data_IF_044885879810
#
_entry.id   IF_044885879810
#
_cell.length_a   1.000
_cell.length_b   1.000
_cell.length_c   1.000
_cell.angle_alpha   90.00
_cell.angle_beta   90.00
_cell.angle_gamma   90.00
#
_symmetry.space_group_name_H-M   'P 1'
#
loop_
_entity.id
_entity.type
_entity.pdbx_description
1 polymer ?
#
# COMPACT_ATOMS: atom_id res chain seq x y z
N UNK A 1 1.70 18.04 -41.93
CA UNK A 1 2.70 18.62 -40.88
C UNK A 1 3.61 17.37 -41.23
N UNK A 2 4.59 17.36 -42.76
CA UNK A 2 5.08 16.47 -42.91
C UNK A 2 6.52 15.72 -41.61
N UNK A 3 6.60 16.51 -40.99
CA UNK A 3 7.58 15.94 -39.97
C UNK A 3 7.46 15.14 -38.84
N UNK A 4 6.06 14.82 -38.81
CA UNK A 4 5.32 13.57 -37.91
C UNK A 4 5.12 12.38 -38.71
N UNK A 5 5.52 12.28 -39.68
CA UNK A 5 5.90 10.85 -40.45
C UNK A 5 7.48 10.62 -40.37
N UNK A 6 8.16 11.27 -39.84
CA UNK A 6 9.24 10.60 -39.63
C UNK A 6 9.08 9.91 -38.20
N UNK A 7 9.82 8.91 -38.50
CA UNK A 7 9.54 7.59 -37.25
C UNK A 7 10.47 7.85 -36.23
N UNK A 8 11.73 8.66 -36.00
CA UNK A 8 11.82 9.27 -34.96
C UNK A 8 11.23 10.50 -34.23
N UNK A 9 10.56 11.45 -34.74
CA UNK A 9 9.25 12.13 -33.96
C UNK A 9 7.97 11.41 -34.14
N UNK A 10 7.64 10.31 -34.30
CA UNK A 10 6.44 9.42 -34.13
C UNK A 10 6.90 8.51 -32.66
N UNK A 11 8.30 8.33 -32.34
CA UNK A 11 8.62 8.07 -31.35
C UNK A 11 8.63 8.73 -29.94
N UNK A 12 8.68 9.90 -30.60
CA UNK A 12 9.29 10.60 -29.14
C UNK A 12 7.76 11.22 -28.44
N UNK A 13 6.69 11.20 -29.82
CA UNK A 13 5.09 12.10 -29.48
C UNK A 13 4.61 10.52 -28.18
N UNK A 14 4.94 9.28 -29.17
CA UNK A 14 4.21 8.42 -28.44
C UNK A 14 4.53 7.92 -26.96
N UNK A 15 6.00 8.00 -27.01
CA UNK A 15 7.22 8.21 -25.92
C UNK A 15 6.32 9.23 -24.65
N UNK A 16 6.42 10.22 -24.85
CA UNK A 16 5.93 11.18 -23.88
C UNK A 16 4.22 11.36 -23.31
N UNK A 17 3.44 10.71 -24.43
CA UNK A 17 2.39 10.78 -24.57
C UNK A 17 2.05 8.99 -23.93
N UNK A 18 2.04 8.41 -23.96
CA UNK A 18 2.38 7.39 -22.95
C UNK A 18 3.29 7.17 -21.47
N UNK A 19 4.15 8.07 -21.49
CA UNK A 19 5.14 8.33 -20.21
C UNK A 19 4.04 9.02 -19.22
N UNK A 20 2.95 9.86 -19.90
CA UNK A 20 1.87 10.83 -18.91
C UNK A 20 1.13 9.84 -18.64
N UNK A 21 0.43 9.12 -19.75
CA UNK A 21 -0.99 8.57 -19.10
C UNK A 21 -0.69 7.23 -18.20
N UNK A 22 0.39 6.80 -18.45
CA UNK A 22 1.09 5.69 -17.64
C UNK A 22 1.25 6.07 -15.96
N UNK A 23 2.01 7.55 -16.09
CA UNK A 23 2.46 8.41 -14.84
C UNK A 23 1.30 8.70 -14.33
N UNK A 24 0.03 8.92 -14.69
CA UNK A 24 -1.14 9.12 -13.81
C UNK A 24 -1.81 7.93 -13.67
N UNK A 25 -1.76 6.65 -14.23
CA UNK A 25 -2.20 5.62 -13.64
C UNK A 25 -1.10 5.42 -12.38
N UNK A 26 0.24 5.38 -11.61
CA UNK A 26 0.97 5.11 -11.45
C UNK A 26 0.59 5.80 -10.08
N UNK A 27 0.74 7.08 -10.22
CA UNK A 27 0.71 8.11 -9.02
C UNK A 27 -0.51 9.32 -9.37
N UNK A 28 -0.41 10.14 -8.18
CA UNK A 28 -1.83 10.56 -7.74
C UNK A 28 -1.31 11.65 -8.24
N UNK A 29 -1.34 12.56 -9.59
CA UNK A 29 -1.05 13.83 -10.25
C UNK A 29 -2.31 14.59 -10.56
N UNK A 30 -3.58 14.25 -9.70
CA UNK A 30 -4.93 15.02 -9.87
C UNK A 30 -4.99 15.26 -11.22
N UNK A 31 -5.05 14.37 -12.18
CA UNK A 31 -5.75 14.43 -13.43
C UNK A 31 -4.43 15.18 -14.28
N UNK A 32 -3.61 15.66 -14.13
CA UNK A 32 -2.90 16.58 -14.96
C UNK A 32 -1.58 15.58 -15.68
N UNK A 33 -1.49 14.79 -15.27
CA UNK A 33 -0.31 14.19 -16.28
C UNK A 33 -1.61 13.24 -17.42
N UNK A 34 -2.71 12.64 -17.01
CA UNK A 34 -3.94 12.00 -17.59
C UNK A 34 -3.95 13.10 -18.65
N UNK A 35 -4.19 14.16 -18.44
CA UNK A 35 -4.95 15.13 -19.48
C UNK A 35 -3.92 15.41 -20.43
N UNK A 36 -2.54 15.88 -20.44
CA UNK A 36 -1.42 15.85 -21.36
C UNK A 36 -1.31 14.97 -21.95
N UNK A 37 -1.44 13.64 -21.41
CA UNK A 37 -0.71 11.84 -22.00
C UNK A 37 -2.55 11.85 -23.18
N UNK A 38 -3.54 12.51 -22.72
CA UNK A 38 -4.40 12.35 -23.57
C UNK A 38 -4.13 13.16 -24.51
N UNK A 39 -3.98 14.50 -24.57
CA UNK A 39 -3.83 15.29 -25.40
C UNK A 39 -2.84 15.11 -26.98
N UNK A 40 -1.53 14.71 -26.48
CA UNK A 40 -0.76 14.49 -26.88
C UNK A 40 -0.74 13.21 -28.05
N UNK A 41 -1.70 11.75 -27.31
CA UNK A 41 -2.14 10.68 -28.13
C UNK A 41 -3.63 11.24 -28.75
N UNK A 42 -4.31 12.16 -28.69
CA UNK A 42 -5.16 12.47 -29.28
C UNK A 42 -4.62 13.57 -30.88
N UNK A 43 -3.29 13.96 -30.37
CA UNK A 43 -2.81 15.08 -31.70
C UNK A 43 -2.35 13.61 -32.61
N UNK A 44 -1.68 12.30 -31.99
CA UNK A 44 -1.03 11.40 -32.57
C UNK A 44 -1.76 10.76 -33.62
N UNK A 45 -2.65 10.35 -33.17
CA UNK A 45 -4.44 9.66 -33.63
C UNK A 45 -4.75 10.58 -34.78
N UNK A 46 -4.74 12.41 -34.47
CA UNK A 46 -5.14 13.03 -35.75
C UNK A 46 -4.87 13.15 -36.78
N UNK A 47 -3.05 13.11 -36.52
CA UNK A 47 -2.47 13.00 -37.58
C UNK A 47 -2.32 11.82 -38.59
N UNK A 48 -2.37 10.56 -37.76
CA UNK A 48 -2.14 9.54 -38.42
C UNK A 48 -3.80 8.76 -38.86
N UNK A 49 -4.68 9.09 -38.73
CA UNK A 49 -5.88 8.24 -39.02
C UNK A 49 -6.13 9.39 -40.28
N UNK A 50 -5.58 8.17 -41.62
CA UNK A 50 -6.12 8.49 -42.60
C UNK A 50 -7.36 7.73 -43.01
N UNK A 51 -8.52 7.76 -43.99
CA UNK A 51 -9.81 7.71 -44.59
C UNK A 51 -9.75 6.10 -44.06
N UNK A 52 -8.73 5.52 -45.18
CA UNK A 52 -8.62 3.68 -45.02
C UNK A 52 -8.30 3.05 -43.02
N UNK A 53 -7.86 3.85 -42.07
CA UNK A 53 -7.66 3.40 -41.29
C UNK A 53 -8.76 3.64 -40.32
N UNK A 54 -9.18 3.91 -40.22
CA UNK A 54 -10.81 4.08 -39.38
C UNK A 54 -10.83 4.52 -38.36
N UNK A 55 -11.95 4.97 -37.40
CA UNK A 55 -11.99 5.08 -36.19
C UNK A 55 -11.48 3.90 -35.65
N UNK A 56 -11.59 2.72 -35.69
CA UNK A 56 -11.53 1.67 -34.84
C UNK A 56 -10.05 0.93 -34.54
N UNK A 57 -9.10 1.91 -35.00
CA UNK A 57 -8.09 1.89 -34.70
C UNK A 57 -8.00 2.71 -32.92
N UNK A 58 -8.75 3.78 -32.66
CA UNK A 58 -8.91 4.68 -31.80
C UNK A 58 -9.36 3.58 -30.76
N UNK A 59 -10.81 3.41 -30.86
CA UNK A 59 -11.48 2.30 -30.30
C UNK A 59 -10.66 1.24 -29.47
N UNK A 60 -9.79 0.59 -30.16
CA UNK A 60 -8.77 -0.62 -29.96
C UNK A 60 -7.83 -0.29 -28.87
N UNK A 61 -6.97 1.00 -29.08
CA UNK A 61 -6.81 1.66 -28.03
C UNK A 61 -7.06 1.81 -26.51
N UNK A 62 -8.31 2.55 -26.90
CA UNK A 62 -8.99 2.59 -25.60
C UNK A 62 -9.46 1.63 -24.93
N UNK A 63 -9.69 0.40 -25.58
CA UNK A 63 -10.32 -0.89 -25.16
C UNK A 63 -9.05 -1.47 -24.15
N UNK A 64 -7.75 -1.44 -24.75
CA UNK A 64 -6.13 -1.58 -24.43
C UNK A 64 -6.06 -0.95 -23.07
N UNK A 65 -5.95 0.28 -23.42
CA UNK A 65 -6.46 0.95 -22.05
C UNK A 65 -7.20 0.53 -20.54
N UNK A 66 -8.85 0.46 -21.14
CA UNK A 66 -9.33 0.19 -20.11
C UNK A 66 -9.17 -1.19 -19.84
N UNK A 67 -8.72 -2.30 -20.40
CA UNK A 67 -8.25 -3.64 -19.84
C UNK A 67 -7.20 -3.58 -18.73
N UNK A 68 -6.62 -2.07 -18.90
CA UNK A 68 -4.97 -2.14 -17.89
C UNK A 68 -5.68 -1.63 -17.09
N UNK A 69 -6.55 -0.69 -16.56
CA UNK A 69 -6.94 0.10 -15.55
C UNK A 69 -8.31 -1.16 -14.69
N UNK A 70 -9.41 -2.11 -15.16
CA UNK A 70 -9.91 -3.29 -15.29
C UNK A 70 -8.47 -3.98 -14.44
N UNK A 71 -7.98 -4.54 -15.03
CA UNK A 71 -6.45 -5.72 -14.76
C UNK A 71 -6.36 -5.44 -13.03
N UNK A 72 -5.89 -3.59 -13.23
CA UNK A 72 -5.24 -3.25 -11.95
C UNK A 72 -6.09 -3.02 -10.89
N UNK A 73 -7.62 -3.12 -11.20
CA UNK A 73 -8.55 -2.72 -9.79
C UNK A 73 -8.48 -3.96 -9.36
N UNK A 74 -9.23 -5.22 -10.50
CA UNK A 74 -10.25 -6.10 -10.40
C UNK A 74 -9.45 -7.59 -10.06
N UNK A 75 -8.83 -7.89 -10.87
CA UNK A 75 -7.76 -8.53 -11.37
C UNK A 75 -6.36 -9.15 -10.41
N UNK A 76 -5.89 -7.83 -10.82
CA UNK A 76 -4.24 -7.73 -9.95
C UNK A 76 -3.63 -9.06 -10.74
N UNK A 77 -3.61 -10.11 -11.58
CA UNK A 77 -2.89 -11.00 -12.22
C UNK A 77 -2.01 -10.76 -13.20
N UNK A 78 -2.15 -9.64 -13.89
CA UNK A 78 -1.77 -8.72 -15.14
C UNK A 78 -1.74 -9.63 -16.40
N UNK A 79 -2.35 -10.51 -16.30
CA UNK A 79 -2.81 -11.55 -17.90
C UNK A 79 -3.75 -10.28 -19.00
N UNK A 80 -4.68 -9.92 -18.45
CA UNK A 80 -5.59 -9.06 -18.78
C UNK A 80 -4.72 -8.01 -19.32
N UNK A 81 -3.82 -7.67 -18.22
CA UNK A 81 -3.26 -5.82 -18.67
C UNK A 81 -2.29 -6.12 -19.82
N UNK A 82 -1.42 -7.30 -20.05
CA UNK A 82 -0.69 -7.93 -21.23
C UNK A 82 -1.43 -7.72 -22.14
N UNK A 83 -2.71 -8.55 -22.48
CA UNK A 83 -3.39 -8.43 -23.35
C UNK A 83 -4.27 -6.99 -24.17
N UNK A 84 -3.83 -6.13 -23.07
CA UNK A 84 -4.08 -4.73 -22.95
C UNK A 84 -2.92 -4.11 -23.67
N UNK A 85 -1.97 -4.63 -23.04
CA UNK A 85 -0.66 -3.78 -23.96
C UNK A 85 -0.87 -3.93 -25.54
N UNK A 86 -1.16 -5.44 -25.39
CA UNK A 86 -0.79 -5.68 -27.24
C UNK A 86 -1.61 -4.97 -28.08
N UNK A 87 -2.96 -4.69 -27.76
CA UNK A 87 -4.21 -4.06 -28.17
C UNK A 87 -3.83 -2.31 -28.46
N UNK A 88 -3.09 -1.86 -27.67
CA UNK A 88 -2.48 -0.77 -27.40
C UNK A 88 -1.24 -0.93 -28.72
N UNK A 89 -0.26 -1.42 -28.44
CA UNK A 89 0.50 -1.41 -29.77
C UNK A 89 -0.27 -1.81 -31.13
N UNK A 90 -0.79 -2.50 -31.13
CA UNK A 90 -1.42 -2.76 -32.49
C UNK A 90 -2.42 -1.51 -32.98
N UNK A 91 -2.64 -1.27 -32.14
CA UNK A 91 -4.02 0.39 -32.06
C UNK A 91 -3.06 1.43 -32.65
N UNK A 92 -1.65 1.45 -31.90
CA UNK A 92 -0.62 2.94 -32.72
C UNK A 92 0.13 2.24 -33.76
N UNK A 93 1.02 0.94 -34.00
CA UNK A 93 1.14 0.37 -35.20
C UNK A 93 0.46 0.60 -36.43
N UNK A 94 -1.30 0.17 -36.25
CA UNK A 94 -2.11 0.33 -37.86
C UNK A 94 -1.86 1.42 -38.39
N UNK A 95 -2.39 2.51 -37.68
CA UNK A 95 -1.97 3.64 -38.73
C UNK A 95 -0.36 3.84 -38.79
N UNK A 96 0.36 3.46 -38.48
CA UNK A 96 1.39 3.88 -38.76
C UNK A 96 2.19 4.07 -40.54
N UNK A 97 2.58 4.90 -41.32
CA UNK A 97 3.23 5.20 -42.28
C UNK A 97 3.98 3.72 -43.02
N UNK A 98 4.61 3.27 -42.18
CA UNK A 98 5.73 2.20 -42.38
C UNK A 98 5.76 1.44 -41.41
N UNK A 99 6.60 -0.28 -42.11
CA UNK A 99 6.78 -0.82 -40.56
C UNK A 99 7.92 -0.69 -39.63
N UNK A 100 8.52 0.36 -40.07
CA UNK A 100 9.94 1.06 -39.35
C UNK A 100 9.05 1.64 -38.21
N UNK A 101 7.94 3.02 -38.86
CA UNK A 101 7.49 3.92 -38.32
C UNK A 101 6.70 2.86 -37.13
N UNK A 102 6.21 2.21 -37.25
CA UNK A 102 5.35 1.36 -36.36
C UNK A 102 6.15 0.33 -35.25
N UNK A 103 7.16 -0.11 -35.53
CA UNK A 103 8.44 -0.50 -34.66
C UNK A 103 8.63 0.68 -33.66
N UNK A 104 9.62 1.64 -34.45
CA UNK A 104 9.87 2.64 -32.99
C UNK A 104 8.58 3.66 -32.50
N UNK A 105 7.48 3.30 -32.63
CA UNK A 105 6.35 3.98 -32.10
C UNK A 105 6.14 2.43 -31.01
N UNK A 106 6.30 1.72 -31.13
CA UNK A 106 5.91 0.67 -30.82
C UNK A 106 6.82 0.37 -29.42
N UNK A 107 7.90 0.99 -29.88
CA UNK A 107 9.51 0.79 -28.54
C UNK A 107 8.98 2.30 -27.60
N UNK A 108 8.84 3.74 -28.77
CA UNK A 108 8.32 4.40 -27.86
C UNK A 108 7.60 4.61 -26.62
N UNK A 109 6.20 3.34 -27.19
CA UNK A 109 5.59 2.95 -26.18
C UNK A 109 5.61 2.07 -24.84
N UNK A 110 6.61 1.54 -25.33
CA UNK A 110 7.42 0.30 -24.14
C UNK A 110 8.19 1.59 -23.27
N UNK A 111 9.28 2.06 -23.81
CA UNK A 111 10.14 3.01 -23.48
C UNK A 111 9.65 4.21 -22.30
N UNK A 112 8.55 4.67 -23.10
CA UNK A 112 7.30 5.58 -22.02
C UNK A 112 6.42 5.01 -20.43
N UNK A 113 6.06 3.92 -20.78
CA UNK A 113 5.64 2.61 -19.91
C UNK A 113 6.44 2.01 -18.86
N UNK A 114 7.48 2.25 -19.41
CA UNK A 114 8.42 1.69 -18.01
C UNK A 114 9.17 2.75 -17.45
N UNK A 115 9.30 3.87 -18.28
CA UNK A 115 9.67 5.52 -18.06
C UNK A 115 8.63 5.67 -16.62
N UNK A 116 7.69 5.67 -17.18
CA UNK A 116 6.44 6.42 -16.36
C UNK A 116 6.71 6.31 -14.81
N UNK A 117 7.76 4.44 -14.53
CA UNK A 117 7.83 4.16 -13.07
C UNK A 117 8.76 5.44 -12.56
N UNK A 118 9.84 6.54 -13.07
CA UNK A 118 10.29 7.26 -12.72
C UNK A 118 9.32 8.22 -11.82
N UNK A 119 8.64 8.54 -12.30
CA UNK A 119 7.19 9.70 -11.71
C UNK A 119 6.86 9.25 -10.05
N UNK A 120 7.17 7.36 -9.18
CA UNK A 120 7.02 7.17 -8.25
C UNK A 120 8.25 7.44 -7.48
N UNK A 121 9.55 8.08 -7.75
CA UNK A 121 10.32 8.26 -7.30
C UNK A 121 9.77 9.95 -6.90
N UNK A 122 9.04 10.73 -7.06
CA UNK A 122 9.19 12.11 -7.02
C UNK A 122 7.60 12.34 -6.92
N UNK A 123 6.80 11.57 -6.51
CA UNK A 123 5.37 11.87 -6.58
C UNK A 123 4.62 10.20 -5.57
N UNK A 124 3.85 11.06 -4.55
CA UNK A 124 2.95 9.91 -4.48
C UNK A 124 2.24 8.79 -4.90
N UNK A 125 2.84 7.51 -4.85
CA UNK A 125 2.16 6.38 -5.39
C UNK A 125 0.48 6.44 -5.07
N UNK A 126 0.08 5.83 -6.09
CA UNK A 126 -1.47 5.72 -6.40
C UNK A 126 -1.61 4.18 -5.67
N UNK A 127 -2.69 4.82 -4.19
CA UNK A 127 -2.86 3.26 -3.69
C UNK A 127 -3.91 2.35 -4.63
N UNK A 128 -3.57 1.93 -5.92
CA UNK A 128 -4.13 1.01 -6.91
C UNK A 128 -3.97 -0.73 -6.12
N UNK A 129 -2.65 -0.52 -5.50
CA UNK A 129 -2.17 -1.73 -5.18
C UNK A 129 -2.32 -2.16 -3.91
N UNK A 130 -3.24 -1.97 -2.82
CA UNK A 130 -2.94 -1.69 -1.42
C UNK A 130 -4.28 -2.77 -1.05
N UNK A 131 -4.64 -3.57 -2.19
CA UNK A 131 -6.00 -4.50 -1.54
C UNK A 131 -5.36 -6.15 -1.43
N UNK A 132 -4.14 -6.46 -1.26
CA UNK A 132 -3.54 -7.42 -1.01
C UNK A 132 -2.65 -7.53 -0.26
N UNK A 133 -2.25 -6.41 1.23
CA UNK A 133 -1.63 -6.71 2.40
C UNK A 133 -3.17 -6.42 3.07
N UNK A 134 -3.11 -7.99 3.86
CA UNK A 134 -4.35 -7.74 5.36
C UNK A 134 -3.58 -6.21 5.55
N UNK A 135 -4.08 -5.15 5.28
CA UNK A 135 -3.80 -3.97 6.56
C UNK A 135 -4.72 -4.02 7.71
N UNK A 136 -5.02 -4.58 8.40
CA UNK A 136 -4.71 -5.56 9.39
C UNK A 136 -3.63 -5.58 9.92
N UNK A 137 -2.93 -4.75 10.14
CA UNK A 137 -2.20 -4.41 10.99
C UNK A 137 -3.41 -3.48 11.91
N UNK A 138 -3.71 -4.28 12.65
CA UNK A 138 -4.28 -4.12 14.46
C UNK A 138 -3.33 -2.80 14.57
N UNK A 139 -3.81 -1.38 14.50
CA UNK A 139 -3.02 0.03 14.76
C UNK A 139 -3.67 -0.20 16.19
N UNK A 140 -2.50 -0.98 17.29
CA UNK A 140 -2.94 -1.14 18.50
C UNK A 140 -3.95 1.08 19.21
N UNK A 141 -3.95 1.75 18.25
CA UNK A 141 -4.01 3.08 18.91
C UNK A 141 -4.99 3.65 19.26
N UNK A 142 -6.33 2.60 19.47
CA UNK A 142 -7.31 3.48 19.50
C UNK A 142 -7.82 2.46 21.23
N UNK A 143 -7.55 1.13 21.41
CA UNK A 143 -7.37 0.39 22.58
C UNK A 143 -6.54 0.02 23.21
N UNK A 144 -4.76 -0.02 22.74
CA UNK A 144 -3.91 -0.75 23.52
C UNK A 144 -3.77 0.42 23.99
N UNK A 145 -3.31 2.14 24.24
CA UNK A 145 -2.82 2.68 25.04
C UNK A 145 -3.16 2.99 25.68
N UNK A 146 -4.78 2.86 25.92
CA UNK A 146 -6.01 3.22 27.12
C UNK A 146 -5.94 2.41 28.11
N UNK A 147 -5.21 0.64 27.39
CA UNK A 147 -5.31 -0.13 28.37
C UNK A 147 -4.08 -0.22 29.18
N UNK A 148 -2.98 0.19 28.78
CA UNK A 148 -1.89 0.73 28.87
C UNK A 148 -1.40 1.60 29.97
N UNK A 149 -2.00 2.51 30.31
CA UNK A 149 -1.87 3.81 31.03
C UNK A 149 -2.89 2.81 32.40
N UNK A 150 -4.07 2.59 32.36
CA UNK A 150 -4.83 1.72 33.54
C UNK A 150 -3.79 0.85 34.33
N UNK A 151 -3.21 0.05 33.30
CA UNK A 151 -2.00 -1.05 34.29
C UNK A 151 -0.62 -0.10 34.68
N UNK A 152 -0.41 0.48 33.57
CA UNK A 152 0.72 0.90 34.41
C UNK A 152 0.68 1.60 35.89
N UNK A 153 -0.83 2.16 35.97
CA UNK A 153 -1.46 2.78 37.39
C UNK A 153 -1.45 1.81 38.25
N UNK A 154 -0.84 0.62 37.81
CA UNK A 154 -0.70 -0.33 39.36
C UNK A 154 0.41 -0.78 39.74
N UNK A 155 1.13 -0.08 39.29
CA UNK A 155 2.80 -0.38 39.50
C UNK A 155 2.93 0.74 41.31
N UNK A 156 3.46 -0.48 42.42
CA UNK A 156 3.65 0.21 43.32
C UNK A 156 2.20 0.28 44.05
N UNK A 157 0.99 -0.43 43.61
CA UNK A 157 -0.12 -0.75 44.22
C UNK A 157 0.22 -2.26 45.03
N UNK A 158 -0.21 -2.50 45.87
CA UNK A 158 -0.47 -3.95 46.87
C UNK A 158 -1.64 -4.29 46.68
N UNK A 159 -1.43 -5.67 46.45
CA UNK A 159 -2.53 -6.37 46.56
C UNK A 159 -2.52 -7.88 47.17
N UNK A 160 -3.22 -8.76 47.17
CA UNK A 160 -3.45 -10.16 47.84
C UNK A 160 -3.92 -10.96 46.59
N UNK A 161 -2.87 -12.40 47.12
CA UNK A 161 -3.07 -12.99 45.68
C UNK A 161 -4.48 -13.99 45.77
N UNK A 162 -5.19 -14.14 44.80
CA UNK A 162 -6.38 -15.12 44.81
C UNK A 162 -6.11 -17.21 44.35
N UNK A 163 -5.18 -17.20 43.93
CA UNK A 163 -4.90 -18.40 43.53
C UNK A 163 -2.91 -18.46 43.61
N UNK A 164 -2.85 -19.55 43.69
CA UNK A 164 -1.43 -19.84 44.12
C UNK A 164 -0.47 -19.99 42.50
N UNK A 165 0.79 -19.00 42.64
CA UNK A 165 1.34 -18.42 41.66
C UNK A 165 2.46 -19.50 41.49
N UNK A 166 2.44 -20.28 40.13
CA UNK A 166 3.03 -21.03 39.66
C UNK A 166 3.52 -20.98 38.15
N UNK A 167 4.10 -20.47 37.12
CA UNK A 167 4.95 -18.86 37.62
C UNK A 167 3.71 -17.59 37.62
N UNK A 168 2.80 -18.25 37.28
CA UNK A 168 1.59 -17.34 37.16
C UNK A 168 0.13 -17.58 37.76
N UNK A 169 -0.59 -16.65 38.20
CA UNK A 169 -1.84 -16.94 38.97
C UNK A 169 -2.53 -15.71 39.16
N UNK A 170 -3.46 -14.80 39.75
CA UNK A 170 -4.45 -14.31 39.94
C UNK A 170 -3.94 -13.31 41.22
N UNK A 171 -4.05 -12.26 41.24
CA UNK A 171 -4.09 -11.36 42.26
C UNK A 171 -5.36 -10.30 42.22
N UNK A 172 -5.87 -9.76 43.64
CA UNK A 172 -6.57 -8.74 43.93
C UNK A 172 -5.64 -7.45 44.00
N UNK A 173 -5.83 -6.23 43.68
CA UNK A 173 -5.70 -5.06 43.42
C UNK A 173 -6.76 -4.24 43.27
N UNK A 174 -7.11 -3.35 44.43
CA UNK A 174 -8.15 -2.50 44.26
C UNK A 174 -9.33 -2.59 44.28
N UNK A 175 -9.74 -4.69 44.82
CA UNK A 175 -10.80 -4.83 44.37
C UNK A 175 -10.94 -5.67 43.53
N UNK A 176 -10.27 -5.56 42.28
CA UNK A 176 -10.51 -6.23 40.91
C UNK A 176 -9.25 -7.20 41.14
N UNK A 177 -9.70 -8.18 40.14
CA UNK A 177 -8.84 -9.64 39.93
C UNK A 177 -8.28 -9.05 38.82
N UNK A 178 -6.73 -9.58 39.05
CA UNK A 178 -5.75 -8.85 37.89
C UNK A 178 -4.73 -10.78 37.66
N UNK A 179 -4.63 -10.70 36.06
CA UNK A 179 -3.61 -11.96 36.06
C UNK A 179 -1.78 -11.28 36.28
N UNK A 180 -1.43 -12.13 37.26
CA UNK A 180 0.10 -11.34 37.23
C UNK A 180 0.98 -12.63 36.99
N UNK A 181 2.44 -12.86 37.40
CA UNK A 181 3.54 -13.60 37.49
C UNK A 181 4.25 -12.95 38.36
N UNK A 182 4.71 -14.03 39.09
CA UNK A 182 5.47 -13.98 40.30
C UNK A 182 7.16 -14.09 39.87
N UNK A 183 7.49 -14.14 38.25
CA UNK A 183 8.23 -14.61 37.52
C UNK A 183 9.30 -15.74 38.18
N UNK A 184 10.07 -15.81 39.29
CA UNK A 184 10.85 -17.30 39.91
C UNK A 184 10.36 -17.59 40.91
N UNK A 185 9.52 -16.53 41.53
CA UNK A 185 9.10 -17.11 42.82
C UNK A 185 7.45 -17.67 43.17
N UNK A 186 7.59 -18.80 44.01
CA UNK A 186 6.45 -19.37 43.94
C UNK A 186 5.36 -18.72 45.74
N UNK A 187 4.30 -18.40 45.00
CA UNK A 187 3.41 -17.17 45.91
C UNK A 187 2.62 -18.49 46.20
N UNK A 188 2.00 -18.91 47.27
CA UNK A 188 0.74 -19.19 47.99
C UNK A 188 -0.45 -18.45 47.89
N UNK A 189 -1.64 -18.81 47.87
CA UNK A 189 -3.14 -18.27 47.69
C UNK A 189 -2.93 -17.35 49.44
N UNK A 190 -3.88 -16.12 49.01
CA UNK A 190 -3.79 -14.87 50.30
C UNK A 190 -2.29 -14.40 50.78
N UNK A 191 -1.36 -14.63 50.32
CA UNK A 191 -0.30 -13.72 50.70
C UNK A 191 -0.22 -12.09 49.55
N UNK A 192 0.43 -11.57 50.50
CA UNK A 192 0.37 -10.38 49.86
C UNK A 192 1.50 -10.12 49.12
N UNK A 193 1.25 -9.07 48.35
CA UNK A 193 2.05 -8.71 47.07
C UNK A 193 2.09 -7.62 46.71
N UNK A 194 3.54 -6.40 46.39
CA UNK A 194 3.33 -5.68 45.37
C UNK A 194 3.89 -5.41 44.24
N UNK A 195 3.36 -4.76 43.02
CA UNK A 195 3.55 -4.56 41.86
C UNK A 195 4.92 -4.03 41.51
N UNK A 196 5.71 -4.89 41.12
CA UNK A 196 6.85 -3.95 40.30
C UNK A 196 7.61 -3.64 39.42
N UNK A 197 6.38 -4.31 38.38
CA UNK A 197 6.66 -3.70 36.80
C UNK A 197 5.64 -4.51 36.08
N UNK A 198 5.07 -3.34 35.16
CA UNK A 198 3.78 -3.63 34.03
C UNK A 198 4.83 -3.48 32.78
N UNK A 199 3.97 -4.59 31.84
CA UNK A 199 4.99 -4.41 30.26
C UNK A 199 3.32 -4.74 29.79
N UNK A 200 2.61 -3.49 29.19
CA UNK A 200 1.26 -4.06 28.34
C UNK A 200 0.67 -4.92 29.42
N UNK A 201 0.04 -6.11 29.31
CA UNK A 201 -1.38 -6.53 30.62
C UNK A 201 0.15 -7.60 30.76
N UNK A 202 0.90 -7.93 31.14
CA UNK A 202 1.98 -8.54 31.80
C UNK A 202 2.69 -7.62 33.14
N UNK A 203 1.84 -8.41 34.26
CA UNK A 203 2.29 -7.91 35.41
C UNK A 203 3.23 -8.53 36.17
N UNK A 204 3.80 -7.97 36.67
CA UNK A 204 4.89 -8.53 37.72
C UNK A 204 4.89 -8.46 39.24
N UNK A 205 4.78 -8.98 40.40
CA UNK A 205 4.10 -8.80 41.52
C UNK A 205 5.48 -9.70 42.29
N UNK A 206 5.78 -9.05 43.46
CA UNK A 206 6.74 -9.93 44.55
C UNK A 206 6.26 -9.97 45.92
N UNK A 207 6.56 -10.65 47.02
CA UNK A 207 6.11 -11.02 47.78
C UNK A 207 6.56 -9.41 49.04
N UNK A 208 5.46 -9.12 49.67
CA UNK A 208 5.84 -7.61 50.90
C UNK A 208 6.60 -9.03 51.78
N UNK A 209 7.45 -8.75 52.14
CA UNK A 209 8.46 -9.30 53.47
C UNK A 209 7.89 -8.40 54.93
N UNK A 210 7.30 -9.00 55.98
CA UNK A 210 6.79 -8.11 56.86
C UNK A 210 8.03 -7.11 57.90
N UNK A 211 9.45 -7.04 56.95
CA UNK A 211 10.25 -5.86 57.49
C UNK A 211 10.32 -4.59 56.83
N UNK A 212 9.59 -4.35 55.96
CA UNK A 212 9.05 -3.23 55.67
C UNK A 212 7.89 -2.15 55.74
N UNK A 213 7.00 -2.82 56.90
CA UNK A 213 5.79 -1.83 57.86
C UNK A 213 6.51 -0.77 58.55
N UNK A 214 7.64 -1.22 59.18
CA UNK A 214 7.91 -0.29 60.25
C UNK A 214 8.68 1.28 60.06
N UNK A 215 8.61 1.54 58.27
CA UNK A 215 10.08 2.33 58.30
C UNK A 215 9.09 4.27 57.45
N UNK A 216 7.53 3.46 57.57
CA UNK A 216 6.90 5.20 57.40
C UNK A 216 5.84 5.81 58.49
#
# INVERSE_FOLDING_TARGET
>A
MEWLDIASVGFVVVLLGTLFLFGELLVRAKGLFGLLGVAIMSFYFSHHLTGDTGFWVVILYLVGLALIMVDGKVISDGTIALLGIALMIVGLAVPSPSVIYGILVGMGFLVGGFGSALFLKVFPSRNMWSKMTLRDRLTGDQGYNSMNEEYKSLIGKRGKTITPFRPTGSVEIEGKPYSATSGSHWLQENEQVEVVSVSGTYILVKKIEEQDIEDK
#
